data_IF_844703150907
#
_entry.id   IF_844703150907
#
_cell.length_a   1.000
_cell.length_b   1.000
_cell.length_c   1.000
_cell.angle_alpha   90.00
_cell.angle_beta   90.00
_cell.angle_gamma   90.00
#
_symmetry.space_group_name_H-M   'P 1'
#
loop_
_entity.id
_entity.type
_entity.pdbx_description
1 polymer ?
#
# COMPACT_ATOMS: atom_id res chain seq x y z
N UNK A 1 -34.46 8.60 -23.61
CA UNK A 1 -33.27 9.08 -23.43
C UNK A 1 -32.07 7.83 -22.78
N UNK A 2 -31.16 7.99 -23.94
CA UNK A 2 -29.93 7.26 -23.29
C UNK A 2 -28.94 7.56 -22.45
N UNK A 3 -29.26 6.87 -21.23
CA UNK A 3 -28.54 7.70 -19.88
C UNK A 3 -26.84 8.03 -20.94
N UNK A 4 -26.22 9.12 -20.58
CA UNK A 4 -24.68 9.14 -20.74
C UNK A 4 -24.02 8.27 -19.96
N UNK A 5 -23.12 7.40 -21.04
CA UNK A 5 -22.09 6.55 -19.65
C UNK A 5 -21.66 6.98 -18.85
N UNK A 6 -21.39 6.89 -17.49
CA UNK A 6 -20.99 7.51 -16.21
C UNK A 6 -19.34 7.35 -16.81
N UNK A 7 -18.73 8.84 -16.17
CA UNK A 7 -17.46 9.14 -16.61
C UNK A 7 -16.40 8.04 -15.62
N UNK A 8 -15.18 7.80 -16.34
CA UNK A 8 -14.22 7.00 -15.86
C UNK A 8 -14.38 7.46 -14.24
N UNK A 9 -14.16 8.52 -13.74
CA UNK A 9 -14.43 8.82 -12.03
C UNK A 9 -15.25 8.50 -11.52
N UNK A 10 -16.82 8.71 -12.17
CA UNK A 10 -18.11 8.05 -11.36
C UNK A 10 -17.61 6.67 -11.17
N UNK A 11 -17.12 5.80 -12.25
CA UNK A 11 -16.90 4.54 -12.31
C UNK A 11 -15.85 3.83 -11.49
N UNK A 12 -14.91 4.21 -11.42
CA UNK A 12 -13.60 3.86 -10.52
C UNK A 12 -14.49 4.21 -9.22
N UNK A 13 -15.00 5.20 -8.49
CA UNK A 13 -15.10 5.55 -7.46
C UNK A 13 -16.39 4.67 -6.89
N UNK A 14 -17.35 4.31 -7.67
CA UNK A 14 -18.34 2.91 -7.68
C UNK A 14 -18.12 1.83 -7.45
N UNK A 15 -17.25 1.36 -7.77
CA UNK A 15 -16.71 -0.01 -8.17
C UNK A 15 -15.38 -0.55 -7.33
N UNK A 16 -14.45 0.97 -7.01
CA UNK A 16 -13.35 0.42 -5.99
C UNK A 16 -14.02 -0.19 -4.63
N UNK A 17 -13.25 -1.20 -4.53
CA UNK A 17 -13.25 -1.95 -3.00
C UNK A 17 -12.86 -0.47 -1.90
N UNK A 18 -13.39 -0.54 -0.45
CA UNK A 18 -13.03 0.55 0.10
C UNK A 18 -11.02 0.16 0.30
N UNK A 19 -11.28 -0.79 0.45
CA UNK A 19 -9.09 -0.97 0.96
C UNK A 19 -8.55 -0.05 -0.07
N UNK A 20 -9.03 0.11 -1.54
CA UNK A 20 -8.28 1.01 -2.69
C UNK A 20 -8.64 2.01 -2.36
N UNK A 21 -10.38 2.68 -1.89
CA UNK A 21 -10.17 4.07 -1.31
C UNK A 21 -9.51 4.95 -0.59
N UNK A 22 -9.67 4.28 0.51
CA UNK A 22 -8.70 4.18 1.50
C UNK A 22 -6.95 4.42 1.25
N UNK A 23 -6.48 3.41 0.20
CA UNK A 23 -5.36 3.05 -0.14
C UNK A 23 -4.92 4.46 -1.28
N UNK A 24 -5.71 4.78 -1.74
CA UNK A 24 -6.19 6.14 -2.63
C UNK A 24 -5.62 7.11 -1.95
N UNK A 25 -6.60 7.55 -0.92
CA UNK A 25 -6.44 8.62 0.00
C UNK A 25 -5.25 8.59 0.46
N UNK A 26 -4.85 7.29 1.50
CA UNK A 26 -3.56 7.72 1.95
C UNK A 26 -2.25 8.19 1.18
N UNK A 27 -2.23 7.80 -0.51
CA UNK A 27 -0.86 8.01 -0.83
C UNK A 27 -1.69 9.60 -1.34
N UNK A 28 -2.86 10.23 -1.82
CA UNK A 28 -3.10 11.21 -1.98
C UNK A 28 -2.36 12.46 -0.83
N UNK A 29 -2.71 12.10 0.04
CA UNK A 29 -2.32 12.51 1.23
C UNK A 29 -0.51 12.99 1.45
N UNK A 30 -0.08 12.02 1.51
CA UNK A 30 1.25 11.82 1.40
C UNK A 30 2.06 12.38 -0.10
N UNK A 31 0.92 12.27 -0.94
CA UNK A 31 2.04 13.36 -2.20
C UNK A 31 1.25 15.16 -1.92
N UNK A 32 0.46 15.03 -1.26
CA UNK A 32 0.37 16.70 -0.91
C UNK A 32 1.41 17.34 0.39
N UNK A 33 1.14 15.72 1.20
CA UNK A 33 2.50 16.52 2.57
C UNK A 33 3.55 16.42 1.64
N UNK A 34 4.50 15.86 0.56
CA UNK A 34 5.63 15.91 0.12
C UNK A 34 5.45 17.10 -0.89
N UNK A 35 4.60 17.75 -1.16
CA UNK A 35 4.93 19.03 -1.95
C UNK A 35 4.66 19.91 -0.89
N UNK A 36 3.68 20.21 0.24
CA UNK A 36 3.67 20.84 1.59
C UNK A 36 5.45 21.00 1.55
N UNK A 37 6.07 19.77 1.75
CA UNK A 37 7.59 19.97 2.69
C UNK A 37 8.57 20.68 1.40
N UNK A 38 8.21 20.28 -0.09
CA UNK A 38 9.05 20.91 -1.05
C UNK A 38 8.60 22.81 -1.10
N UNK A 39 7.58 22.74 -0.45
CA UNK A 39 7.66 24.41 -0.24
C UNK A 39 8.14 24.89 0.84
N UNK A 40 7.89 24.15 2.26
CA UNK A 40 8.84 24.82 2.93
C UNK A 40 10.36 24.66 2.96
N UNK A 41 10.59 24.29 2.50
CA UNK A 41 12.47 24.01 1.76
C UNK A 41 12.41 25.15 0.82
N UNK A 42 11.77 25.73 -0.13
CA UNK A 42 11.61 27.04 -0.51
C UNK A 42 11.39 28.18 -0.03
N UNK A 43 10.44 27.75 0.59
CA UNK A 43 9.78 29.05 1.45
C UNK A 43 10.71 30.67 1.42
N UNK A 44 10.37 31.58 0.87
CA UNK A 44 11.04 33.17 0.97
C UNK A 44 11.63 33.33 2.65
N UNK A 45 10.52 33.22 3.37
CA UNK A 45 10.79 33.53 4.70
C UNK A 45 9.74 32.35 5.55
N UNK A 46 10.18 32.69 6.93
CA UNK A 46 9.64 31.81 7.87
C UNK A 46 7.90 31.98 8.33
N UNK A 47 7.21 32.77 7.34
CA UNK A 47 5.82 33.21 7.93
C UNK A 47 5.47 32.44 6.70
N UNK A 48 5.86 32.28 5.21
CA UNK A 48 5.59 31.49 4.57
C UNK A 48 5.86 30.01 5.28
N UNK A 49 6.81 29.14 5.42
CA UNK A 49 7.36 28.13 5.83
C UNK A 49 6.31 27.96 7.07
N UNK A 50 5.94 28.31 7.68
CA UNK A 50 4.72 28.27 8.61
C UNK A 50 3.51 27.66 8.29
N UNK A 51 3.08 28.70 7.07
CA UNK A 51 2.02 28.12 6.44
C UNK A 51 1.96 27.11 5.91
N UNK A 52 2.48 26.69 5.03
CA UNK A 52 3.06 25.47 4.61
C UNK A 52 3.32 24.36 5.94
N UNK A 53 4.01 24.88 7.04
CA UNK A 53 3.45 23.48 7.93
C UNK A 53 2.42 23.35 8.90
N UNK A 54 1.54 24.58 9.17
CA UNK A 54 0.26 24.46 8.85
C UNK A 54 -0.68 23.51 8.28
N UNK A 55 -0.70 24.02 7.34
CA UNK A 55 -1.60 22.92 5.94
C UNK A 55 -1.10 21.36 6.05
N UNK A 56 0.22 21.37 6.15
CA UNK A 56 0.90 19.80 6.06
C UNK A 56 0.06 19.08 7.31
N UNK A 57 0.34 19.89 8.72
CA UNK A 57 -0.39 19.49 9.62
C UNK A 57 -1.75 19.00 9.84
N UNK A 58 -2.36 20.24 9.16
CA UNK A 58 -4.05 19.86 8.95
C UNK A 58 -3.88 18.67 7.79
N UNK A 59 -3.44 18.40 6.88
CA UNK A 59 -4.07 16.69 6.32
C UNK A 59 -3.58 15.96 6.92
N UNK A 60 -2.67 15.82 8.07
CA UNK A 60 -2.05 14.66 8.81
C UNK A 60 -2.92 14.39 9.81
N UNK A 61 -3.82 15.67 11.00
CA UNK A 61 -4.78 15.18 11.51
C UNK A 61 -5.89 14.69 10.70
N UNK A 62 -6.21 15.45 9.39
CA UNK A 62 -7.62 14.84 8.52
C UNK A 62 -7.25 13.46 7.97
N UNK A 63 -6.25 13.11 7.93
CA UNK A 63 -5.67 11.18 7.71
C UNK A 63 -6.14 10.74 9.01
N UNK A 64 -5.41 11.45 10.03
CA UNK A 64 -5.89 10.32 11.05
C UNK A 64 -7.72 10.41 11.81
N UNK A 65 -8.33 11.36 11.58
CA UNK A 65 -9.32 11.40 12.03
C UNK A 65 -10.31 10.45 10.38
N UNK A 66 -10.24 10.64 9.39
CA UNK A 66 -11.36 9.92 8.79
C UNK A 66 -11.35 8.80 8.94
N UNK A 67 -12.66 8.23 9.17
CA UNK A 67 -12.52 6.89 9.38
C UNK A 67 -12.91 5.75 8.37
N UNK A 68 -11.52 4.85 8.41
CA UNK A 68 -11.04 3.90 6.69
C UNK A 68 -12.26 3.34 6.22
N UNK A 69 -13.28 3.09 6.85
CA UNK A 69 -14.91 2.80 6.21
C UNK A 69 -15.66 3.96 5.63
N UNK A 70 -15.35 4.96 6.11
CA UNK A 70 -16.33 6.05 5.73
C UNK A 70 -16.01 6.35 4.17
N UNK A 71 -16.77 5.67 3.01
CA UNK A 71 -16.43 5.96 1.70
C UNK A 71 -16.89 7.48 1.20
N UNK A 72 -17.62 7.85 1.51
CA UNK A 72 -17.82 9.13 1.38
C UNK A 72 -16.73 10.32 1.56
N UNK A 73 -16.07 10.12 2.82
CA UNK A 73 -15.27 11.23 3.14
C UNK A 73 -14.07 10.77 2.42
N UNK A 74 -14.04 9.55 2.56
CA UNK A 74 -12.44 9.18 1.48
C UNK A 74 -12.14 9.64 0.40
N UNK A 75 -13.53 9.83 0.05
CA UNK A 75 -13.94 9.78 -1.90
C UNK A 75 -13.41 11.95 -1.64
N UNK A 76 -14.31 11.94 -0.89
CA UNK A 76 -14.45 13.63 -0.72
C UNK A 76 -13.04 14.54 -0.92
N UNK A 77 -12.33 13.75 0.08
CA UNK A 77 -11.29 14.49 0.52
C UNK A 77 -10.25 13.68 -0.33
N UNK A 78 -10.05 12.81 -0.87
CA UNK A 78 -9.12 12.43 -1.79
C UNK A 78 -9.58 13.77 -3.03
N UNK A 79 -10.40 14.22 -3.79
CA UNK A 79 -10.91 14.75 -4.43
C UNK A 79 -9.97 16.50 -4.36
N UNK A 80 -10.15 16.69 -2.81
CA UNK A 80 -9.87 18.07 -2.42
C UNK A 80 -8.70 18.30 -2.26
N UNK A 81 -7.96 17.20 -2.16
CA UNK A 81 -6.19 17.13 -2.26
C UNK A 81 -5.90 16.73 -3.68
N UNK A 82 -6.35 15.91 -4.65
CA UNK A 82 -5.84 16.35 -5.84
C UNK A 82 -6.07 17.50 -6.38
N UNK A 83 -7.15 18.34 -5.91
CA UNK A 83 -7.56 19.67 -6.68
C UNK A 83 -6.40 20.67 -6.21
N UNK A 84 -5.68 20.74 -4.88
CA UNK A 84 -4.76 21.10 -4.22
C UNK A 84 -3.17 20.75 -4.82
N UNK A 85 -3.07 20.00 -5.10
CA UNK A 85 -2.03 18.85 -5.73
C UNK A 85 -2.05 19.88 -7.06
N UNK A 86 -2.69 19.58 -7.69
CA UNK A 86 -2.68 20.41 -9.32
C UNK A 86 -3.11 21.95 -9.23
N UNK A 87 -3.29 22.96 -8.30
CA UNK A 87 -3.44 24.23 -7.98
C UNK A 87 -1.95 24.30 -7.76
N UNK A 88 -1.10 23.30 -6.73
CA UNK A 88 0.37 23.59 -6.95
C UNK A 88 1.00 23.63 -7.68
N UNK A 89 1.06 23.37 -8.98
CA UNK A 89 1.95 22.46 -9.91
C UNK A 89 2.99 23.69 -10.31
N UNK A 90 1.91 24.46 -10.74
CA UNK A 90 3.47 26.03 -10.56
C UNK A 90 4.29 26.13 -9.97
N UNK A 91 4.16 26.05 -8.71
CA UNK A 91 5.06 26.41 -7.63
C UNK A 91 6.18 25.01 -7.50
N UNK A 92 6.03 24.40 -7.77
CA UNK A 92 7.15 23.16 -7.82
C UNK A 92 7.55 22.63 -9.00
N UNK A 93 7.30 23.33 -10.02
CA UNK A 93 7.63 23.16 -11.16
C UNK A 93 9.22 23.64 -11.74
N UNK A 94 10.25 24.07 -10.89
CA UNK A 94 11.65 24.76 -11.29
C UNK A 94 13.03 23.98 -11.63
N UNK A 95 12.92 22.69 -10.66
CA UNK A 95 14.31 21.74 -10.71
C UNK A 95 13.96 20.62 -11.89
N UNK A 96 15.69 21.32 -12.64
CA UNK A 96 15.71 20.47 -13.71
C UNK A 96 16.23 18.42 -12.66
N UNK A 97 15.46 17.95 -13.46
CA UNK A 97 15.74 16.39 -13.02
C UNK A 97 17.25 16.22 -12.66
N UNK A 98 17.65 15.55 -11.33
CA UNK A 98 18.89 15.13 -10.98
C UNK A 98 19.32 14.68 -11.73
N UNK A 99 20.66 14.27 -11.76
CA UNK A 99 21.39 12.75 -12.38
C UNK A 99 21.28 11.87 -11.47
N UNK A 100 20.86 11.72 -9.90
CA UNK A 100 20.99 10.78 -9.03
C UNK A 100 19.70 11.09 -8.64
N UNK A 101 18.85 10.00 -7.73
CA UNK A 101 17.55 10.51 -7.20
C UNK A 101 18.25 9.47 -5.42
N UNK A 102 20.14 9.01 -5.50
CA UNK A 102 20.76 8.73 -4.43
C UNK A 102 20.52 10.04 -2.92
N UNK A 103 20.11 9.86 -1.88
CA UNK A 103 20.49 10.70 -0.62
C UNK A 103 21.85 9.93 0.47
N UNK A 104 23.28 10.88 0.47
CA UNK A 104 23.75 10.91 1.25
C UNK A 104 23.46 10.35 2.62
N UNK A 105 24.62 9.83 3.29
CA UNK A 105 23.64 9.28 4.97
C UNK A 105 23.79 10.77 5.68
N UNK A 106 24.63 11.41 5.88
CA UNK A 106 24.48 13.05 6.68
C UNK A 106 23.07 13.60 5.85
N UNK A 107 22.64 14.07 5.03
CA UNK A 107 21.60 14.41 4.09
C UNK A 107 20.38 13.33 4.62
N UNK A 108 20.40 11.62 4.82
CA UNK A 108 19.58 11.22 5.85
C UNK A 108 19.06 11.33 6.91
N UNK A 109 20.00 11.68 7.60
CA UNK A 109 20.79 11.61 9.41
C UNK A 109 19.86 13.45 9.48
N UNK A 110 20.24 13.98 8.63
CA UNK A 110 19.70 15.59 8.51
C UNK A 110 18.03 15.50 8.65
N UNK A 111 17.78 15.29 7.22
CA UNK A 111 16.19 15.47 6.92
C UNK A 111 15.52 14.36 8.07
N UNK A 112 16.02 13.47 8.91
CA UNK A 112 15.65 12.70 9.89
C UNK A 112 15.14 13.17 11.21
N UNK A 113 16.57 14.11 11.85
CA UNK A 113 16.80 14.66 12.92
C UNK A 113 16.11 16.13 12.92
N UNK A 114 15.92 16.96 11.74
CA UNK A 114 15.22 18.12 11.41
C UNK A 114 14.12 18.14 12.42
N UNK A 115 14.08 19.22 13.63
CA UNK A 115 13.03 19.20 14.69
C UNK A 115 11.51 19.88 14.29
N UNK A 116 11.49 20.26 13.79
CA UNK A 116 10.24 20.68 12.94
C UNK A 116 9.44 20.12 11.72
N UNK A 117 10.30 19.67 10.74
CA UNK A 117 9.87 18.91 9.64
C UNK A 117 10.55 17.46 9.39
N UNK A 118 11.30 17.08 10.18
CA UNK A 118 12.18 15.96 9.94
C UNK A 118 11.38 14.59 10.26
N UNK A 119 12.00 13.20 9.96
CA UNK A 119 10.96 12.01 9.72
C UNK A 119 10.69 11.77 11.25
N UNK A 120 11.77 11.93 11.88
CA UNK A 120 11.80 11.90 13.48
C UNK A 120 10.17 12.46 14.16
N UNK A 121 10.26 14.05 14.49
CA UNK A 121 8.92 14.63 14.44
C UNK A 121 8.18 14.26 13.84
N UNK A 122 7.96 13.94 12.95
CA UNK A 122 6.47 13.48 11.74
C UNK A 122 6.30 12.19 12.37
N UNK A 123 7.06 11.32 12.71
CA UNK A 123 6.73 9.67 13.57
C UNK A 123 5.86 9.63 14.75
N UNK A 124 6.86 10.27 15.51
CA UNK A 124 6.69 10.10 16.79
C UNK A 124 6.01 11.79 17.52
N UNK A 125 5.72 12.42 17.15
CA UNK A 125 4.91 13.23 17.20
C UNK A 125 3.86 13.01 18.39
N UNK A 126 3.19 13.36 19.84
CA UNK A 126 2.49 13.22 20.01
C UNK A 126 2.29 11.60 20.72
N UNK A 127 3.35 11.21 20.50
CA UNK A 127 3.36 9.47 21.14
C UNK A 127 4.34 9.33 22.28
N UNK A 128 3.33 8.54 22.90
CA UNK A 128 4.35 8.80 24.63
C UNK A 128 5.67 7.27 24.57
N UNK A 129 6.37 7.12 25.04
CA UNK A 129 6.71 5.86 26.23
C UNK A 129 5.99 5.05 26.48
N UNK A 130 6.55 3.72 26.20
CA UNK A 130 5.54 2.82 27.32
C UNK A 130 6.61 1.77 28.34
N UNK A 131 5.99 1.99 29.33
CA UNK A 131 6.86 0.50 30.14
C UNK A 131 6.74 -0.74 29.86
N UNK A 132 5.49 -0.92 28.98
CA UNK A 132 5.15 -2.05 28.18
C UNK A 132 5.22 -2.40 27.09
N UNK A 133 6.13 -1.85 26.27
CA UNK A 133 6.16 -1.50 24.59
C UNK A 133 6.01 -2.76 23.82
N UNK A 134 4.95 -2.10 22.72
CA UNK A 134 4.46 -3.44 21.95
C UNK A 134 4.96 -3.12 20.07
N UNK A 135 5.54 -4.36 20.05
CA UNK A 135 5.63 -3.92 18.59
C UNK A 135 4.70 -4.96 17.66
N UNK A 136 4.39 -4.46 16.81
CA UNK A 136 3.33 -5.35 15.68
C UNK A 136 3.98 -5.23 14.46
N UNK A 137 4.26 -6.36 13.82
CA UNK A 137 4.29 -6.37 12.63
C UNK A 137 3.27 -7.09 11.58
N UNK A 138 2.51 -5.67 10.97
CA UNK A 138 2.06 -6.05 9.56
C UNK A 138 1.98 -6.46 8.69
N UNK A 139 1.86 -7.34 8.26
CA UNK A 139 2.38 -7.85 6.85
C UNK A 139 1.34 -9.02 5.82
N UNK A 140 1.47 -8.00 4.08
CA UNK A 140 0.94 -9.11 3.25
C UNK A 140 1.14 -8.28 2.18
N UNK A 141 0.93 -9.39 1.27
CA UNK A 141 1.34 -8.44 -0.31
C UNK A 141 1.20 -7.55 -0.86
N UNK A 142 1.58 -6.12 -1.35
CA UNK A 142 1.14 -5.26 -2.21
C UNK A 142 -0.49 -5.54 -2.55
N UNK A 143 -0.67 -4.31 -2.07
CA UNK A 143 -2.96 -3.79 -2.60
C UNK A 143 -3.66 -4.95 -2.08
N UNK A 144 -3.08 -5.81 -0.51
CA UNK A 144 -4.13 -6.57 0.41
C UNK A 144 -4.81 -5.71 1.31
N UNK A 145 -4.70 -4.58 0.83
CA UNK A 145 -5.90 -3.46 1.84
C UNK A 145 -4.81 -3.19 3.37
N UNK A 146 -3.41 -3.44 3.26
CA UNK A 146 -2.80 -2.67 4.84
C UNK A 146 -3.34 -1.96 5.47
N UNK A 147 -2.71 -0.64 4.78
CA UNK A 147 -3.20 0.59 4.83
C UNK A 147 -4.40 0.75 5.83
N UNK A 148 -5.71 0.15 5.54
CA UNK A 148 -7.15 -0.21 5.61
C UNK A 148 -7.06 -0.64 7.42
N UNK A 149 -6.14 -1.70 7.19
CA UNK A 149 -5.92 -2.18 8.71
C UNK A 149 -5.52 -1.62 9.78
N UNK A 150 -4.00 -1.28 9.43
CA UNK A 150 -3.20 -0.26 10.03
C UNK A 150 -4.02 0.78 10.34
N UNK A 151 -4.71 1.81 10.00
CA UNK A 151 -5.70 2.34 10.39
C UNK A 151 -6.86 1.84 11.59
N UNK A 152 -7.09 1.19 11.30
CA UNK A 152 -8.28 0.18 12.02
C UNK A 152 -7.35 -0.35 13.17
N UNK A 153 -6.15 -0.62 13.38
CA UNK A 153 -5.56 -0.80 14.04
C UNK A 153 -4.59 0.11 15.45
N UNK A 154 -4.09 1.41 14.73
CA UNK A 154 -3.97 2.52 15.30
C UNK A 154 -5.41 3.02 15.71
N UNK A 155 -6.26 3.06 15.62
CA UNK A 155 -7.63 3.41 15.76
C UNK A 155 -8.01 3.29 17.70
N UNK A 156 -7.58 1.73 17.11
CA UNK A 156 -8.30 1.12 18.52
C UNK A 156 -6.86 0.59 19.85
N UNK A 157 -5.97 1.01 19.15
CA UNK A 157 -4.37 1.20 19.99
C UNK A 157 -3.92 2.47 19.59
N UNK A 158 -4.32 3.70 20.15
CA UNK A 158 -3.46 5.12 19.89
C UNK A 158 -2.23 5.30 20.46
N UNK A 159 -1.88 4.26 21.12
CA UNK A 159 0.07 4.38 21.68
C UNK A 159 0.33 3.56 20.85
N UNK A 160 0.04 3.11 20.01
CA UNK A 160 1.36 2.74 18.70
C UNK A 160 1.45 3.10 17.44
N UNK A 161 2.99 3.48 17.44
CA UNK A 161 3.47 4.53 16.54
C UNK A 161 3.60 3.28 14.73
N UNK A 162 2.67 4.05 13.73
CA UNK A 162 3.10 3.53 12.65
C UNK A 162 3.94 3.93 11.93
N UNK A 163 4.36 3.19 11.50
CA UNK A 163 5.89 3.33 10.57
C UNK A 163 5.44 2.44 9.19
N UNK A 164 5.44 3.43 7.75
CA UNK A 164 4.99 2.60 6.66
C UNK A 164 6.32 3.64 5.83
N UNK A 165 6.97 2.86 5.41
CA UNK A 165 7.90 3.24 4.14
C UNK A 165 7.24 4.04 3.03
N UNK A 166 6.26 3.60 2.89
CA UNK A 166 5.77 4.78 1.76
C UNK A 166 5.14 6.14 2.08
N UNK A 167 4.81 6.32 3.92
CA UNK A 167 4.85 7.43 3.64
C UNK A 167 6.11 8.75 4.03
N UNK A 168 7.07 7.80 4.26
CA UNK A 168 7.93 8.68 4.43
C UNK A 168 8.69 8.86 3.08
N UNK A 169 8.21 8.52 1.85
CA UNK A 169 8.53 8.59 0.74
C UNK A 169 8.53 10.40 0.09
N UNK A 170 7.85 10.96 1.19
CA UNK A 170 7.15 12.57 1.05
C UNK A 170 8.44 13.31 1.79
N UNK A 171 9.24 12.87 2.17
CA UNK A 171 10.81 13.47 2.72
C UNK A 171 11.79 13.70 1.71
N UNK A 172 11.82 12.57 0.91
CA UNK A 172 12.67 12.70 -0.55
C UNK A 172 12.52 13.49 -0.74
N UNK A 173 13.84 14.13 -0.88
CA UNK A 173 13.96 15.85 -1.80
C UNK A 173 13.41 16.14 -3.48
N UNK A 174 13.58 14.68 -3.73
CA UNK A 174 12.98 14.53 -5.19
C UNK A 174 11.61 14.12 -5.37
N UNK A 175 10.90 13.89 -4.25
CA UNK A 175 9.56 12.98 -4.60
C UNK A 175 8.48 13.81 -4.72
N UNK A 176 8.02 15.06 -4.96
CA UNK A 176 7.25 16.10 -6.06
C UNK A 176 7.42 15.85 -7.18
N UNK A 177 9.06 16.05 -7.67
CA UNK A 177 9.19 16.20 -8.84
C UNK A 177 9.03 14.33 -9.82
N UNK A 178 9.55 13.31 -8.83
CA UNK A 178 9.42 12.06 -9.53
C UNK A 178 7.73 11.88 -9.47
N UNK A 179 6.85 12.34 -8.62
CA UNK A 179 5.40 11.87 -8.74
C UNK A 179 4.81 12.78 -9.74
N UNK A 180 5.71 13.92 -10.33
CA UNK A 180 4.70 14.73 -11.92
C UNK A 180 5.91 13.97 -13.04
N UNK A 181 6.80 14.00 -12.82
CA UNK A 181 7.55 13.63 -14.24
C UNK A 181 7.93 11.68 -14.54
N UNK A 182 7.97 11.03 -13.65
CA UNK A 182 8.08 9.86 -13.67
C UNK A 182 8.04 8.80 -12.40
N UNK A 183 6.36 9.28 -12.42
CA UNK A 183 5.48 7.78 -11.19
C UNK A 183 5.96 6.82 -11.14
N UNK A 184 6.42 6.08 -12.26
CA UNK A 184 6.78 4.41 -12.06
C UNK A 184 8.41 4.15 -12.02
N UNK A 185 9.30 5.08 -11.97
CA UNK A 185 10.36 5.03 -11.63
C UNK A 185 10.00 5.89 -9.89
N UNK A 186 9.65 6.56 -9.56
CA UNK A 186 9.59 6.72 -7.99
C UNK A 186 9.61 5.42 -7.28
N UNK A 187 9.04 4.63 -7.07
CA UNK A 187 9.08 3.50 -6.11
C UNK A 187 10.40 3.43 -5.74
N UNK A 188 11.48 3.33 -7.17
CA UNK A 188 12.78 2.47 -6.77
C UNK A 188 13.56 3.67 -6.87
N UNK A 189 13.67 4.86 -7.05
CA UNK A 189 14.06 5.96 -6.43
C UNK A 189 14.38 6.27 -5.69
N UNK A 190 13.09 6.06 -4.68
CA UNK A 190 12.93 6.41 -3.34
C UNK A 190 13.89 5.49 -2.59
N UNK A 191 13.41 4.55 -2.74
CA UNK A 191 13.35 3.08 -1.88
C UNK A 191 14.72 2.99 -0.93
N UNK A 192 15.82 3.61 -1.22
CA UNK A 192 17.30 3.91 -0.63
C UNK A 192 16.86 4.39 0.69
N UNK A 193 16.58 5.65 0.56
CA UNK A 193 15.97 7.01 1.61
C UNK A 193 15.37 6.25 2.30
N UNK A 194 14.00 6.01 1.90
CA UNK A 194 13.26 5.15 2.89
C UNK A 194 13.37 4.07 3.87
N UNK A 195 14.14 3.22 3.18
CA UNK A 195 14.24 1.63 4.16
C UNK A 195 15.47 2.37 4.65
N UNK A 196 16.12 3.47 4.68
CA UNK A 196 17.38 3.78 5.92
C UNK A 196 16.30 4.95 6.92
N UNK A 197 15.73 5.57 6.77
CA UNK A 197 14.79 6.15 7.85
C UNK A 197 13.81 5.14 8.19
N UNK A 198 12.98 4.34 7.57
CA UNK A 198 12.60 3.30 8.67
C UNK A 198 13.61 2.64 9.91
N UNK A 199 14.51 2.25 9.46
CA UNK A 199 15.49 1.26 9.97
C UNK A 199 16.12 2.51 11.16
N UNK A 200 16.11 4.02 10.98
CA UNK A 200 16.41 5.12 12.20
C UNK A 200 15.45 5.17 12.98
N UNK A 201 13.87 4.99 12.52
CA UNK A 201 12.65 5.29 13.51
C UNK A 201 12.47 3.74 13.92
N UNK A 202 13.07 2.66 13.51
CA UNK A 202 13.29 1.16 14.33
C UNK A 202 13.96 1.84 15.66
N UNK A 203 15.17 2.58 15.42
CA UNK A 203 16.48 2.54 16.47
C UNK A 203 15.72 3.70 17.60
N UNK A 204 15.35 4.69 16.86
CA UNK A 204 14.59 5.78 17.97
C UNK A 204 13.67 4.83 19.06
N UNK A 205 12.83 4.17 18.19
CA UNK A 205 11.47 3.86 18.98
C UNK A 205 12.59 2.58 20.14
N UNK A 206 13.12 2.12 20.01
CA UNK A 206 13.86 0.87 20.93
C UNK A 206 14.68 1.80 21.88
N UNK A 207 15.28 2.87 21.79
CA UNK A 207 15.97 3.68 22.49
C UNK A 207 15.12 4.25 23.18
N UNK A 208 13.99 4.83 23.03
CA UNK A 208 12.86 5.80 23.40
C UNK A 208 11.93 4.81 24.00
N UNK A 209 11.26 3.64 23.98
CA UNK A 209 10.76 2.19 24.16
C UNK A 209 9.02 2.93 23.43
N UNK A 210 9.14 3.32 22.45
CA UNK A 210 7.74 3.86 21.40
C UNK A 210 7.43 2.46 21.24
N UNK A 211 5.85 2.27 21.91
CA UNK A 211 5.07 1.01 21.02
C UNK A 211 5.19 1.36 19.71
N UNK A 212 5.20 -0.04 18.47
CA UNK A 212 5.71 0.31 16.91
C UNK A 212 4.63 -0.84 16.17
N UNK A 213 4.12 -0.29 15.22
CA UNK A 213 2.97 -0.64 14.38
C UNK A 213 4.11 -0.55 13.15
N UNK A 214 4.46 -1.57 12.43
CA UNK A 214 5.52 -1.60 11.50
C UNK A 214 5.04 -2.29 10.06
N UNK A 215 5.13 -1.60 9.63
CA UNK A 215 3.77 -2.11 7.76
C UNK A 215 5.60 -2.96 6.99
N UNK A 216 5.04 -3.88 6.62
CA UNK A 216 5.63 -4.82 5.55
C UNK A 216 4.93 -5.47 4.77
N UNK A 217 5.85 -6.51 3.59
CA UNK A 217 5.52 -7.24 2.95
C UNK A 217 5.65 -8.25 3.00
N UNK A 218 6.30 -9.13 4.38
CA UNK A 218 6.24 -10.07 4.48
C UNK A 218 6.86 -11.62 3.29
N UNK A 219 8.31 -10.11 2.56
CA UNK A 219 8.74 -11.07 1.73
C UNK A 219 9.94 -12.27 1.65
N UNK A 220 10.36 -12.07 3.06
CA UNK A 220 11.62 -12.61 3.74
C UNK A 220 11.29 -13.06 5.04
N UNK A 221 11.16 -14.14 5.34
CA UNK A 221 11.10 -14.51 7.09
C UNK A 221 12.93 -13.81 7.50
N UNK A 222 14.02 -13.99 6.86
CA UNK A 222 14.77 -13.43 8.29
C UNK A 222 14.74 -12.38 8.67
N UNK A 223 14.21 -11.68 7.46
CA UNK A 223 13.70 -9.71 8.03
C UNK A 223 12.92 -9.81 9.33
N UNK A 224 12.04 -10.25 8.89
CA UNK A 224 10.77 -9.83 9.69
C UNK A 224 11.25 -10.85 10.94
N UNK A 225 12.04 -11.45 11.34
CA UNK A 225 12.45 -12.28 12.69
C UNK A 225 12.98 -11.94 12.90
N UNK A 226 14.20 -11.23 12.92
CA UNK A 226 15.53 -10.49 12.99
C UNK A 226 14.90 -9.37 13.82
N UNK A 227 13.68 -8.85 13.24
CA UNK A 227 13.10 -7.30 13.63
C UNK A 227 12.03 -8.09 15.16
N UNK A 228 11.64 -8.74 15.03
CA UNK A 228 11.52 -9.47 16.25
C UNK A 228 11.84 -9.87 16.81
N UNK A 229 12.90 -10.70 16.95
CA UNK A 229 13.82 -11.37 17.81
C UNK A 229 14.55 -9.76 18.73
N UNK A 230 14.86 -8.50 17.67
CA UNK A 230 15.19 -7.26 18.03
C UNK A 230 14.98 -6.78 19.25
N UNK A 231 13.60 -7.00 18.63
CA UNK A 231 12.48 -6.22 19.60
C UNK A 231 12.06 -7.39 20.98
N UNK A 232 11.88 -8.24 20.97
CA UNK A 232 11.54 -9.38 21.82
C UNK A 232 12.91 -9.41 22.67
N UNK A 233 14.47 -9.11 22.67
CA UNK A 233 15.41 -8.76 23.15
C UNK A 233 15.61 -7.74 23.72
N UNK A 234 14.65 -6.69 23.89
CA UNK A 234 14.69 -5.19 24.06
C UNK A 234 13.19 -5.42 25.49
N UNK A 235 12.72 -6.46 25.41
CA UNK A 235 11.72 -6.52 26.53
C UNK A 235 10.40 -6.18 26.09
N UNK A 236 10.30 -5.78 24.64
CA UNK A 236 9.00 -5.99 24.12
C UNK A 236 7.81 -6.82 23.93
N UNK A 237 6.93 -6.97 23.67
CA UNK A 237 5.65 -7.80 23.56
C UNK A 237 5.46 -7.96 21.65
N UNK A 238 5.96 -8.54 20.82
CA UNK A 238 5.88 -8.74 19.81
C UNK A 238 4.26 -9.56 19.20
N UNK A 239 3.55 -8.84 18.36
CA UNK A 239 2.51 -9.39 17.63
C UNK A 239 3.37 -9.29 16.01
N UNK A 240 2.14 -10.43 15.61
CA UNK A 240 2.25 -10.38 14.25
C UNK A 240 0.56 -10.58 13.87
N UNK A 241 0.58 -9.51 12.73
CA UNK A 241 -1.03 -9.27 11.95
C UNK A 241 -0.86 -9.49 10.32
N UNK A 242 -1.23 -10.75 10.17
CA UNK A 242 -1.34 -10.86 8.67
C UNK A 242 -2.34 -11.01 7.77
N UNK A 243 -2.34 -10.36 6.64
CA UNK A 243 -3.83 -9.79 5.72
C UNK A 243 -4.00 -11.28 4.35
N UNK A 244 -5.25 -11.97 4.61
CA UNK A 244 -5.46 -13.03 3.84
C UNK A 244 -5.97 -12.60 2.30
N UNK A 245 -5.75 -12.09 1.52
CA UNK A 245 -6.30 -12.22 0.17
C UNK A 245 -6.13 -12.78 -1.31
N UNK A 246 -6.79 -13.18 -1.89
CA UNK A 246 -6.55 -13.93 -2.86
C UNK A 246 -5.65 -12.98 -4.21
N UNK A 247 -4.55 -13.58 -4.44
CA UNK A 247 -3.76 -13.16 -5.37
C UNK A 247 -4.63 -12.38 -6.77
N UNK A 248 -5.55 -12.98 -7.20
CA UNK A 248 -6.13 -11.87 -8.52
C UNK A 248 -6.61 -10.75 -8.07
N UNK A 249 -7.36 -11.06 -6.95
CA UNK A 249 -7.76 -9.74 -6.21
C UNK A 249 -6.90 -8.71 -6.04
N UNK A 250 -5.47 -9.11 -5.39
CA UNK A 250 -4.44 -7.68 -4.93
C UNK A 250 -3.67 -7.75 -5.82
N UNK A 251 -3.84 -8.35 -6.75
CA UNK A 251 -2.75 -8.34 -8.78
C UNK A 251 -3.59 -6.68 -8.87
N UNK A 252 -5.17 -7.00 -9.02
CA UNK A 252 -6.06 -6.22 -9.82
C UNK A 252 -6.47 -4.89 -9.23
N UNK A 253 -6.27 -5.18 -7.71
CA UNK A 253 -6.49 -3.54 -7.36
C UNK A 253 -4.93 -2.72 -6.98
N UNK A 254 -3.95 -3.44 -7.17
CA UNK A 254 -2.37 -2.76 -7.82
C UNK A 254 -2.87 -2.09 -8.86
N UNK A 255 -3.24 -2.43 -9.94
CA UNK A 255 -4.07 -1.59 -11.11
C UNK A 255 -4.92 -0.75 -10.69
N UNK A 256 -5.91 -0.91 -9.93
CA UNK A 256 -6.71 -0.32 -9.77
C UNK A 256 -6.22 0.99 -9.28
N UNK A 257 -5.57 0.99 -8.17
CA UNK A 257 -4.76 2.41 -7.54
C UNK A 257 -4.08 3.22 -8.57
N UNK A 258 -3.50 2.59 -9.32
CA UNK A 258 -2.70 3.06 -10.63
C UNK A 258 -3.09 3.99 -11.27
N UNK A 259 -4.36 3.16 -11.53
CA UNK A 259 -5.01 3.70 -12.45
C UNK A 259 -6.57 5.01 -11.75
N UNK A 260 -6.64 5.54 -10.77
CA UNK A 260 -7.26 6.21 -9.84
C UNK A 260 -7.41 7.59 -10.57
N UNK A 261 -8.44 8.02 -10.46
CA UNK A 261 -9.14 9.32 -10.90
C UNK A 261 -8.33 10.25 -9.87
N UNK A 262 -7.35 11.47 -11.04
CA UNK A 262 -6.49 12.86 -10.74
C UNK A 262 -6.12 13.09 -12.36
N UNK A 263 -5.27 14.37 -11.74
CA UNK A 263 -4.19 14.73 -12.21
C UNK A 263 -3.31 14.49 -12.36
N UNK A 264 -2.58 14.12 -10.99
CA UNK A 264 -1.64 13.21 -10.74
C UNK A 264 -1.48 12.00 -11.02
N UNK A 265 -0.47 11.39 -11.48
CA UNK A 265 -0.09 9.93 -12.00
C UNK A 265 0.45 9.06 -10.35
N UNK A 266 -1.00 8.31 -10.63
CA UNK A 266 -0.39 7.50 -9.46
C UNK A 266 0.50 6.15 -9.34
N UNK A 267 1.08 5.71 -8.29
CA UNK A 267 2.23 5.24 -8.37
C UNK A 267 1.88 3.32 -8.61
N UNK A 268 2.60 2.63 -9.71
CA UNK A 268 2.96 1.79 -9.78
C UNK A 268 3.29 0.91 -8.77
N UNK A 269 3.03 -0.55 -8.99
CA UNK A 269 3.40 -1.93 -7.94
C UNK A 269 4.14 -2.48 -8.83
N UNK A 270 5.45 -2.95 -8.93
CA UNK A 270 6.21 -4.24 -10.15
C UNK A 270 5.51 -5.46 -9.57
N UNK A 271 5.59 -6.28 -10.71
CA UNK A 271 4.88 -7.62 -10.90
C UNK A 271 5.74 -8.25 -9.67
N UNK A 272 6.91 -8.40 -9.66
CA UNK A 272 7.92 -9.08 -8.59
C UNK A 272 7.46 -9.20 -7.57
N UNK A 273 7.49 -7.44 -7.08
CA UNK A 273 7.32 -6.90 -5.66
C UNK A 273 5.85 -7.33 -4.95
N UNK A 274 4.77 -7.65 -5.99
CA UNK A 274 3.55 -8.23 -5.34
C UNK A 274 3.82 -9.74 -5.11
N UNK A 275 3.92 -10.45 -6.82
CA UNK A 275 4.33 -11.86 -6.77
C UNK A 275 5.13 -12.17 -5.26
N UNK A 276 6.48 -11.88 -4.62
CA UNK A 276 7.37 -12.13 -4.05
C UNK A 276 6.70 -12.11 -2.76
N UNK A 277 5.58 -10.87 -2.09
CA UNK A 277 5.43 -10.53 -1.11
C UNK A 277 3.60 -11.80 -1.14
N UNK A 278 3.57 -12.11 -1.77
CA UNK A 278 2.09 -13.20 -1.87
C UNK A 278 2.86 -14.41 -2.02
N UNK A 279 3.96 -14.70 -2.42
CA UNK A 279 4.25 -16.42 -2.55
C UNK A 279 4.93 -16.39 -1.42
N UNK A 280 5.85 -15.67 -0.40
CA UNK A 280 6.41 -16.15 0.88
C UNK A 280 5.69 -15.32 2.19
N UNK A 281 4.57 -14.77 1.69
CA UNK A 281 4.24 -14.09 3.15
C UNK A 281 3.46 -15.34 3.86
N UNK A 282 3.04 -16.63 3.44
CA UNK A 282 2.85 -17.65 4.54
C UNK A 282 3.81 -18.19 4.90
N UNK A 283 5.35 -18.01 4.44
CA UNK A 283 6.37 -18.70 5.27
C UNK A 283 6.94 -18.16 6.05
N UNK A 284 6.72 -16.73 5.80
CA UNK A 284 7.19 -15.75 7.16
C UNK A 284 5.88 -16.03 8.47
N UNK A 285 5.12 -16.30 8.02
CA UNK A 285 3.84 -16.38 9.30
C UNK A 285 3.81 -17.43 9.97
N UNK A 286 4.66 -18.70 9.37
CA UNK A 286 4.77 -19.89 9.48
C UNK A 286 5.60 -20.01 10.19
N UNK A 287 7.25 -19.13 9.68
CA UNK A 287 8.19 -18.83 10.52
C UNK A 287 8.46 -17.46 11.85
N UNK A 288 7.33 -16.94 12.03
CA UNK A 288 6.55 -15.95 13.20
C UNK A 288 5.93 -17.13 13.65
N UNK A 289 5.36 -18.24 13.87
CA UNK A 289 4.38 -18.99 14.34
C UNK A 289 5.40 -20.09 15.37
N UNK A 290 6.86 -20.35 15.12
CA UNK A 290 7.62 -21.48 14.93
C UNK A 290 8.72 -20.60 16.26
N UNK A 291 8.75 -19.26 16.01
CA UNK A 291 9.67 -18.17 16.74
C UNK A 291 9.06 -18.00 18.44
N UNK A 292 10.14 -18.38 19.69
CA UNK A 292 9.56 -17.99 20.55
C UNK A 292 9.61 -16.60 21.02
N UNK A 293 10.29 -15.35 19.83
CA UNK A 293 10.09 -13.99 20.10
C UNK A 293 8.23 -13.10 19.33
N UNK A 294 7.84 -14.19 18.78
CA UNK A 294 6.67 -13.54 18.87
C UNK A 294 5.33 -14.36 19.32
N UNK A 295 5.06 -13.31 20.62
CA UNK A 295 4.03 -13.55 21.74
C UNK A 295 2.32 -13.41 21.17
N UNK A 296 2.02 -13.18 19.75
CA UNK A 296 0.94 -13.37 19.57
C UNK A 296 0.61 -13.20 17.99
N UNK A 297 -0.13 -13.80 17.26
CA UNK A 297 -0.13 -14.08 15.34
C UNK A 297 -1.64 -14.18 15.31
N UNK A 298 -1.99 -12.83 14.85
CA UNK A 298 -3.43 -12.49 14.01
C UNK A 298 -3.23 -12.80 12.86
N UNK A 299 -4.36 -13.45 11.81
CA UNK A 299 -4.96 -13.30 10.68
C UNK A 299 -6.25 -12.81 10.48
N UNK A 300 -6.02 -11.88 9.41
CA UNK A 300 -7.54 -11.52 9.43
C UNK A 300 -7.48 -10.88 7.46
N UNK A 301 -8.86 -10.84 7.24
CA UNK A 301 -8.90 -10.33 5.94
C UNK A 301 -9.23 -9.06 5.87
N UNK A 302 -9.01 -8.71 4.23
CA UNK A 302 -9.24 -7.45 3.81
C UNK A 302 -10.10 -6.24 5.06
N UNK A 303 -10.83 -6.65 5.22
CA UNK A 303 -12.17 -6.06 6.38
C UNK A 303 -11.35 -5.57 7.67
N UNK A 304 -10.53 -6.83 8.16
CA UNK A 304 -10.15 -6.40 9.40
C UNK A 304 -10.20 -7.00 10.40
N UNK A 305 -11.43 -8.30 10.04
CA UNK A 305 -12.00 -9.43 10.64
C UNK A 305 -10.91 -10.76 10.68
N UNK A 306 -10.80 -11.15 12.14
CA UNK A 306 -9.93 -11.76 12.59
C UNK A 306 -10.40 -13.55 11.73
N UNK A 307 -9.62 -14.56 11.21
CA UNK A 307 -9.69 -15.55 10.92
C UNK A 307 -9.05 -16.30 11.47
N UNK A 308 -8.15 -16.40 12.45
CA UNK A 308 -6.86 -17.01 13.37
C UNK A 308 -6.79 -16.02 14.16
N UNK A 309 -6.38 -16.06 15.70
CA UNK A 309 -5.95 -15.61 16.75
C UNK A 309 -5.55 -16.23 17.53
N UNK A 310 -4.12 -16.73 18.20
CA UNK A 310 -3.40 -16.97 18.75
C UNK A 310 -2.04 -16.08 19.92
N UNK A 311 -2.03 -16.32 21.08
CA UNK A 311 -1.02 -16.18 22.03
C UNK A 311 -0.50 -17.03 22.42
N UNK A 312 0.76 -16.54 23.25
CA UNK A 312 1.09 -17.45 24.20
C UNK A 312 1.11 -17.35 25.84
N UNK A 313 1.07 -18.28 26.48
CA UNK A 313 0.87 -17.94 27.53
C UNK A 313 2.26 -17.33 28.60
N UNK A 314 2.29 -17.50 29.79
CA UNK A 314 3.17 -17.09 30.67
C UNK A 314 4.49 -18.37 30.97
N UNK A 315 4.25 -19.60 30.14
CA UNK A 315 4.90 -20.58 30.06
C UNK A 315 5.70 -20.41 28.76
N UNK A 316 5.50 -19.79 28.22
CA UNK A 316 6.30 -19.70 26.26
C UNK A 316 4.62 -20.24 25.62
N UNK A 317 4.38 -20.99 25.91
CA UNK A 317 3.60 -22.31 24.98
C UNK A 317 2.55 -21.44 23.96
N UNK A 318 2.21 -21.67 22.97
CA UNK A 318 0.84 -21.16 22.55
C UNK A 318 -0.22 -21.74 23.26
N UNK A 319 -1.43 -20.88 23.56
CA UNK A 319 -2.89 -21.34 24.14
C UNK A 319 -3.86 -21.71 23.40
N UNK A 320 -3.89 -21.76 21.90
CA UNK A 320 -4.61 -22.96 20.72
C UNK A 320 -3.15 -23.24 20.59
N UNK A 321 -3.89 -24.71 19.24
CA UNK A 321 -3.05 -25.31 18.79
C UNK A 321 -2.31 -24.59 17.76
N UNK A 322 -1.27 -24.21 16.85
CA UNK A 322 -0.58 -23.89 15.65
C UNK A 322 -1.55 -23.80 14.70
N UNK A 323 -1.65 -22.67 13.35
CA UNK A 323 -2.19 -22.91 12.46
C UNK A 323 -2.07 -21.40 11.67
N UNK A 324 -1.59 -20.88 12.11
CA UNK A 324 -1.55 -19.57 11.33
C UNK A 324 -1.27 -19.62 9.82
N UNK A 325 -0.62 -19.96 9.31
CA UNK A 325 -0.03 -20.51 7.54
C UNK A 325 -1.36 -21.33 7.27
N UNK A 326 -2.34 -21.73 7.80
CA UNK A 326 -3.50 -22.63 7.24
C UNK A 326 -4.26 -21.68 7.09
N UNK A 327 -4.65 -20.61 8.09
CA UNK A 327 -6.06 -20.17 8.08
C UNK A 327 -5.29 -18.74 7.14
N UNK A 328 -4.33 -18.27 7.23
CA UNK A 328 -3.76 -17.61 5.81
C UNK A 328 -3.99 -18.29 4.57
N UNK A 329 -3.73 -19.43 4.57
CA UNK A 329 -4.16 -20.00 2.63
C UNK A 329 -6.07 -20.00 2.45
N UNK A 330 -6.55 -20.58 3.73
CA UNK A 330 -7.71 -20.70 3.22
C UNK A 330 -8.46 -19.03 2.93
N UNK A 331 -8.15 -17.88 3.37
CA UNK A 331 -8.40 -16.53 2.76
C UNK A 331 -8.16 -16.45 1.36
N UNK A 332 -7.18 -16.86 1.13
CA UNK A 332 -6.58 -17.03 0.06
C UNK A 332 -6.97 -17.80 -1.23
N UNK A 333 -7.99 -18.48 -0.83
CA UNK A 333 -8.35 -19.76 -1.26
C UNK A 333 -9.28 -19.53 -1.34
N UNK A 334 -10.37 -18.49 -0.32
CA UNK A 334 -11.74 -18.77 -0.73
C UNK A 334 -12.36 -18.49 -2.08
N UNK A 335 -13.46 -19.70 -2.63
CA UNK A 335 -13.61 -19.31 -3.78
C UNK A 335 -14.86 -17.82 -4.16
N UNK A 336 -14.44 -17.24 -5.75
CA UNK A 336 -15.35 -16.07 -5.87
C UNK A 336 -16.45 -16.48 -5.50
N UNK A 337 -17.53 -16.05 -5.64
CA UNK A 337 -19.20 -15.72 -6.32
C UNK A 337 -19.11 -15.75 -7.27
N UNK A 338 -19.97 -15.94 -8.59
CA UNK A 338 -20.28 -15.41 -9.54
C UNK A 338 -20.72 -13.92 -9.71
N UNK A 339 -20.89 -13.34 -9.03
CA UNK A 339 -21.12 -12.05 -8.89
C UNK A 339 -19.58 -11.41 -9.01
N UNK A 340 -19.30 -11.43 -7.83
CA UNK A 340 -17.62 -10.83 -7.93
C UNK A 340 -16.68 -11.09 -8.61
N UNK A 341 -16.51 -12.52 -9.41
CA UNK A 341 -16.23 -13.24 -10.23
C UNK A 341 -16.72 -12.50 -11.84
N UNK A 342 -17.68 -11.98 -11.89
CA UNK A 342 -18.22 -11.12 -13.40
C UNK A 342 -17.02 -9.59 -13.19
N UNK A 343 -17.44 -9.24 -11.97
CA UNK A 343 -17.21 -7.79 -11.74
C UNK A 343 -15.48 -7.77 -12.08
N UNK A 344 -14.73 -8.65 -11.37
CA UNK A 344 -13.47 -8.35 -11.67
C UNK A 344 -12.71 -9.27 -12.92
N UNK A 345 -13.86 -9.68 -13.62
CA UNK A 345 -13.53 -9.72 -15.05
C UNK A 345 -13.78 -8.54 -16.03
N UNK A 346 -14.92 -7.44 -15.39
CA UNK A 346 -15.22 -6.01 -16.31
C UNK A 346 -13.97 -5.32 -15.66
N UNK A 347 -13.84 -5.32 -14.53
CA UNK A 347 -12.73 -4.03 -13.90
C UNK A 347 -11.53 -4.29 -14.50
N UNK A 348 -10.61 -5.56 -14.80
CA UNK A 348 -10.01 -6.47 -15.85
C UNK A 348 -9.80 -5.60 -16.71
N UNK A 349 -11.12 -6.10 -17.86
CA UNK A 349 -11.37 -5.68 -19.27
C UNK A 349 -11.09 -4.07 -19.51
N UNK A 350 -11.32 -3.47 -18.57
CA UNK A 350 -11.29 -2.04 -18.48
C UNK A 350 -10.13 -1.35 -18.47
N UNK A 351 -9.38 -1.81 -16.98
CA UNK A 351 -8.04 -1.57 -16.69
C UNK A 351 -7.21 -1.79 -17.99
N UNK A 352 -7.14 -3.10 -18.52
CA UNK A 352 -6.59 -3.61 -19.54
C UNK A 352 -6.78 -2.63 -21.09
N UNK A 353 -8.04 -2.13 -21.31
CA UNK A 353 -7.81 -1.05 -22.14
C UNK A 353 -7.72 0.29 -21.46
N UNK A 354 -7.63 0.49 -20.66
CA UNK A 354 -7.13 2.12 -20.15
C UNK A 354 -5.68 2.11 -20.21
N UNK A 355 -4.90 1.17 -19.62
CA UNK A 355 -3.16 1.37 -19.46
C UNK A 355 -3.21 0.86 -21.69
N UNK A 356 -3.93 -0.05 -22.36
CA UNK A 356 -3.42 0.20 -23.77
C UNK A 356 -4.00 1.32 -24.00
N UNK A 357 -4.90 1.97 -23.83
CA UNK A 357 -5.20 3.44 -24.69
C UNK A 357 -4.07 4.10 -24.30
N UNK A 358 -3.55 4.64 -23.18
CA UNK A 358 -2.51 5.34 -22.81
C UNK A 358 -1.27 5.11 -23.10
N UNK A 359 -0.76 4.28 -24.12
CA UNK A 359 0.86 3.33 -24.51
C UNK A 359 1.16 2.83 -23.57
N UNK A 360 0.76 2.26 -22.13
CA UNK A 360 1.78 2.30 -20.96
C UNK A 360 1.68 0.20 -20.78
N UNK A 361 1.50 0.01 -22.21
CA UNK A 361 2.04 -1.51 -22.13
C UNK A 361 3.23 -1.35 -22.27
N UNK A 362 4.09 -1.40 -21.76
CA UNK A 362 5.81 -1.32 -21.75
C UNK A 362 5.90 -2.39 -20.43
N UNK A 363 7.67 -2.74 -21.00
CA UNK A 363 8.10 -4.04 -20.25
C UNK A 363 7.91 -3.62 -19.01
N UNK A 364 7.65 -2.57 -18.07
CA UNK A 364 7.43 -1.98 -16.83
C UNK A 364 5.91 -3.34 -16.34
N UNK A 365 5.45 -3.19 -16.69
CA UNK A 365 3.85 -2.97 -16.76
C UNK A 365 3.43 -4.73 -17.72
N UNK A 366 3.68 -4.47 -18.53
CA UNK A 366 3.32 -5.66 -19.25
C UNK A 366 3.27 -7.35 -18.48
N UNK A 367 4.20 -7.31 -17.32
CA UNK A 367 4.24 -8.99 -16.50
C UNK A 367 3.12 -8.61 -15.93
N UNK A 368 2.44 -7.35 -15.05
CA UNK A 368 1.57 -7.26 -14.59
C UNK A 368 0.05 -7.76 -15.42
N UNK A 369 -0.08 -7.61 -16.59
CA UNK A 369 -0.90 -7.39 -17.51
C UNK A 369 -1.23 -9.33 -17.99
N UNK A 370 -0.06 -9.38 -18.12
CA UNK A 370 -0.06 -11.06 -18.62
C UNK A 370 -0.41 -12.16 -17.67
N UNK A 371 -0.17 -11.70 -15.89
CA UNK A 371 -0.58 -12.69 -15.04
C UNK A 371 -2.09 -12.33 -14.91
N UNK A 372 -2.66 -11.06 -15.00
CA UNK A 372 -3.93 -10.39 -15.02
C UNK A 372 -4.38 -11.78 -16.00
N UNK A 373 -4.26 -11.44 -17.52
CA UNK A 373 -4.87 -11.90 -18.52
C UNK A 373 -4.77 -13.83 -18.07
N UNK A 374 -3.80 -14.60 -17.56
CA UNK A 374 -3.78 -15.82 -17.01
C UNK A 374 -4.93 -16.10 -15.26
N UNK A 375 -5.10 -15.00 -14.94
CA UNK A 375 -6.03 -14.97 -13.63
C UNK A 375 -7.22 -14.95 -14.32
N UNK A 376 -7.97 -14.05 -15.18
CA UNK A 376 -9.15 -13.93 -16.00
C UNK A 376 -9.48 -15.27 -16.70
N UNK A 377 -8.64 -16.53 -17.11
CA UNK A 377 -9.26 -17.72 -16.78
C UNK A 377 -9.44 -18.86 -15.88
N UNK A 378 -8.98 -18.54 -14.55
CA UNK A 378 -9.77 -19.23 -13.48
C UNK A 378 -10.77 -18.46 -13.16
N UNK A 379 -10.74 -17.13 -12.96
CA UNK A 379 -11.82 -16.38 -12.65
C UNK A 379 -13.15 -16.71 -13.46
N UNK A 380 -12.98 -16.96 -14.64
CA UNK A 380 -13.85 -17.01 -15.21
C UNK A 380 -14.84 -18.41 -15.18
N UNK A 381 -14.11 -19.34 -14.78
CA UNK A 381 -14.76 -20.77 -13.89
C UNK A 381 -15.73 -20.06 -12.90
N UNK A 382 -15.29 -19.38 -11.95
CA UNK A 382 -16.31 -18.94 -11.03
C UNK A 382 -17.68 -17.83 -11.62
N UNK A 383 -16.91 -16.98 -12.78
CA UNK A 383 -18.01 -16.07 -13.34
C UNK A 383 -19.12 -16.94 -14.31
N UNK A 384 -19.24 -17.79 -14.76
CA UNK A 384 -19.62 -19.07 -15.50
C UNK A 384 -20.08 -20.25 -15.47
N UNK A 385 -20.43 -20.69 -14.15
CA UNK A 385 -20.14 -22.32 -13.61
C UNK A 385 -21.62 -22.32 -14.02
N UNK A 386 -22.67 -21.80 -14.52
CA UNK A 386 -24.28 -22.18 -14.86
C UNK A 386 -24.05 -23.31 -16.06
N UNK A 387 -25.13 -24.27 -15.95
CA UNK A 387 -25.45 -25.11 -17.37
C UNK A 387 -25.79 -23.87 -18.32
N UNK A 388 -26.13 -22.79 -17.86
CA UNK A 388 -26.90 -21.97 -19.43
C UNK A 388 -25.82 -21.00 -19.88
N UNK A 389 -24.52 -20.97 -19.13
CA UNK A 389 -23.42 -19.89 -18.96
C UNK A 389 -23.06 -19.73 -20.66
N UNK A 390 -23.42 -20.43 -21.47
CA UNK A 390 -22.16 -21.18 -22.55
C UNK A 390 -22.04 -19.79 -23.53
N UNK A 391 -22.72 -19.33 -24.01
CA UNK A 391 -22.44 -18.25 -24.89
C UNK A 391 -21.74 -17.21 -23.71
N UNK A 392 -22.07 -16.37 -22.58
CA UNK A 392 -21.49 -16.28 -21.78
C UNK A 392 -19.74 -16.49 -21.53
N UNK A 393 -19.61 -17.74 -21.70
CA UNK A 393 -17.87 -18.78 -21.88
C UNK A 393 -17.34 -18.38 -22.98
N UNK A 394 -18.03 -18.53 -23.57
CA UNK A 394 -17.51 -18.22 -25.13
C UNK A 394 -17.64 -16.28 -25.79
N UNK A 395 -18.18 -15.92 -25.27
CA UNK A 395 -18.21 -14.44 -25.20
C UNK A 395 -16.72 -13.93 -24.41
N UNK A 396 -16.59 -14.23 -23.19
CA UNK A 396 -15.66 -14.23 -22.80
C UNK A 396 -13.69 -14.74 -23.58
N UNK A 397 -13.97 -16.45 -23.57
CA UNK A 397 -13.13 -16.89 -24.38
C UNK A 397 -12.77 -15.87 -25.79
N UNK A 398 -13.34 -15.33 -26.25
CA UNK A 398 -13.11 -14.70 -27.50
C UNK A 398 -12.60 -12.84 -27.03
N UNK A 399 -12.63 -12.44 -26.00
CA UNK A 399 -12.01 -11.21 -25.16
C UNK A 399 -10.70 -11.74 -24.83
N UNK A 400 -10.45 -13.17 -24.35
CA UNK A 400 -9.19 -13.60 -23.71
C UNK A 400 -8.31 -13.46 -24.68
N UNK A 401 -8.74 -14.25 -25.66
CA UNK A 401 -7.54 -14.10 -27.23
C UNK A 401 -7.63 -12.75 -27.52
N UNK A 402 -8.34 -11.22 -27.39
CA UNK A 402 -8.13 -10.60 -27.93
C UNK A 402 -6.98 -9.77 -26.81
N UNK A 403 -6.95 -9.97 -25.30
CA UNK A 403 -6.10 -9.55 -25.00
C UNK A 403 -4.67 -9.92 -25.20
N UNK A 404 -4.87 -11.57 -25.14
CA UNK A 404 -3.43 -12.23 -25.54
C UNK A 404 -2.74 -11.49 -26.46
N UNK A 405 -3.62 -11.48 -27.54
CA UNK A 405 -3.02 -11.08 -28.71
C UNK A 405 -2.28 -9.72 -29.08
N UNK A 406 -2.94 -8.67 -27.62
CA UNK A 406 -2.24 -7.19 -27.36
C UNK A 406 -1.46 -7.34 -26.93
N UNK A 407 -1.01 -7.93 -26.00
CA UNK A 407 -0.10 -8.23 -24.88
C UNK A 407 1.08 -8.81 -25.48
N UNK A 408 1.00 -9.76 -26.56
CA UNK A 408 2.01 -10.80 -27.19
C UNK A 408 2.50 -9.31 -28.73
N UNK A 409 1.74 -8.70 -28.94
CA UNK A 409 1.87 -7.53 -29.82
C UNK A 409 2.92 -6.10 -28.61
N UNK A 410 2.63 -6.01 -28.16
CA UNK A 410 2.85 -4.95 -27.15
C UNK A 410 4.64 -5.45 -26.41
N UNK A 411 4.79 -6.92 -26.17
CA UNK A 411 5.74 -7.17 -25.85
C UNK A 411 7.34 -7.64 -27.07
N UNK A 412 6.08 -7.39 -28.15
CA UNK A 412 7.21 -7.73 -29.70
C UNK A 412 7.53 -6.01 -30.05
N UNK A 413 6.59 -5.35 -29.43
CA UNK A 413 7.16 -3.68 -29.87
C UNK A 413 8.21 -3.33 -28.74
N UNK A 414 8.43 -3.83 -27.78
CA UNK A 414 9.49 -3.23 -26.57
C UNK A 414 10.58 -4.14 -26.14
N UNK A 415 10.73 -5.36 -26.79
CA UNK A 415 12.02 -6.07 -27.17
C UNK A 415 12.85 -6.00 -28.37
#
# INVERSE_FOLDING_TARGET
>A
MLRQPPSAETTFYSYSPTSVLYDVFDSTATQLSGAHLTLIRRAADDGEGQTWRTRRRAVEERRRAVDPDDRDALVQHTRLWLSEIAALRGRLSEAAAPESHHVSPEDLESVFEDPDDGVREFVFHGHAPSPSPVLVLLGAQPAAGKSRVQAALVRRRPDLVPVTGDRLRAFHPHHSDLMRQDPLAMPNATAQACGAWVRMCIGHALDNRHSLLLEGTFRDPRTTLATAERFAGAGYRVEVVAIGVREEVSRLDSVNRYLSPGSVVNRWTPANAHDLGYRMCPRTVAACEASPHVHRITVVDQSGAAHFDNERGPDGAWTGPPGAEAALLRLRERPFDSEEARIWLYRRDDYTAAVAGRGELTPTTLPTFASLCADADRVAEYAYSGPWDFRLRRRNAARQRMYRRLLDSAARNTG
#
